data_IF_221758089198
#
_entry.id   IF_221758089198
#
_cell.length_a   1.000
_cell.length_b   1.000
_cell.length_c   1.000
_cell.angle_alpha   90.00
_cell.angle_beta   90.00
_cell.angle_gamma   90.00
#
_symmetry.space_group_name_H-M   'P 1'
#
loop_
_entity.id
_entity.type
_entity.pdbx_description
1 polymer ?
#
# COMPACT_ATOMS: atom_id res chain seq x y z
N UNK A 1 0.48 24.57 8.12
CA UNK A 1 0.06 23.32 7.51
C UNK A 1 -1.22 22.60 7.58
N UNK A 2 -2.61 22.62 6.36
CA UNK A 2 -3.61 21.97 7.17
C UNK A 2 -3.43 20.55 7.21
N UNK A 3 -3.92 20.18 8.42
CA UNK A 3 -4.32 18.83 8.59
C UNK A 3 -4.83 17.85 7.18
N UNK A 4 -5.83 18.37 6.80
CA UNK A 4 -6.32 18.19 5.44
C UNK A 4 -5.49 17.51 4.30
N UNK A 5 -4.49 18.37 3.82
CA UNK A 5 -3.42 18.38 3.01
C UNK A 5 -2.79 16.88 3.54
N UNK A 6 -2.32 16.68 4.76
CA UNK A 6 -1.43 15.74 5.00
C UNK A 6 -2.03 14.20 5.07
N UNK A 7 -3.44 14.59 5.38
CA UNK A 7 -4.94 13.37 5.17
C UNK A 7 -4.72 13.16 3.84
N UNK A 8 -5.21 14.30 2.95
CA UNK A 8 -5.01 13.98 1.38
C UNK A 8 -3.90 13.01 0.99
N UNK A 9 -2.86 13.69 0.67
CA UNK A 9 -1.79 12.98 0.82
C UNK A 9 -1.55 11.48 1.11
N UNK A 10 -1.76 11.02 2.46
CA UNK A 10 -1.50 10.02 3.24
C UNK A 10 -2.73 9.09 2.23
N UNK A 11 -4.19 9.25 1.77
CA UNK A 11 -4.60 8.89 1.08
C UNK A 11 -4.06 8.36 -0.21
N UNK A 12 -3.68 9.45 -0.91
CA UNK A 12 -3.41 9.45 -1.99
C UNK A 12 -1.91 8.47 -2.70
N UNK A 13 -1.42 8.21 -1.64
CA UNK A 13 -0.13 7.00 -1.53
C UNK A 13 -0.86 6.01 -0.75
N UNK A 14 -1.83 5.57 -0.55
CA UNK A 14 -2.62 4.57 -0.38
C UNK A 14 -3.10 3.92 -1.87
N UNK A 15 -3.67 4.83 -2.35
CA UNK A 15 -4.16 4.61 -3.81
C UNK A 15 -3.52 4.28 -4.97
N UNK A 16 -2.40 5.37 -4.63
CA UNK A 16 -0.96 4.68 -5.46
C UNK A 16 -0.26 3.27 -5.41
N UNK A 17 -0.37 2.86 -4.10
CA UNK A 17 0.40 1.70 -3.46
C UNK A 17 -0.74 0.74 -4.37
N UNK A 18 -1.97 1.04 -4.29
CA UNK A 18 -2.66 -0.01 -5.22
C UNK A 18 -2.45 -0.17 -6.35
N UNK A 19 -2.33 1.02 -6.93
CA UNK A 19 -2.25 1.09 -8.54
C UNK A 19 -1.07 0.57 -9.22
N UNK A 20 0.16 0.65 -7.71
CA UNK A 20 1.29 -0.32 -8.27
C UNK A 20 0.88 -1.47 -8.33
N UNK A 21 0.29 -2.51 -7.55
CA UNK A 21 -0.32 -3.65 -7.93
C UNK A 21 -1.21 -4.10 -9.35
N UNK A 22 -1.95 -3.02 -9.71
CA UNK A 22 -2.45 -3.34 -10.97
C UNK A 22 -1.68 -4.03 -11.93
N UNK A 23 -0.50 -3.55 -12.72
CA UNK A 23 0.00 -4.32 -13.64
C UNK A 23 0.59 -5.58 -13.33
N UNK A 24 0.44 -6.02 -12.40
CA UNK A 24 0.70 -7.71 -11.45
C UNK A 24 -0.02 -8.52 -11.38
N UNK A 25 -1.57 -7.87 -11.60
CA UNK A 25 -2.64 -8.44 -11.26
C UNK A 25 -3.45 -8.63 -12.69
N UNK A 26 -3.31 -7.45 -13.94
CA UNK A 26 -3.50 -7.77 -14.64
C UNK A 26 -2.73 -8.18 -16.11
N UNK A 27 -1.71 -8.22 -16.06
CA UNK A 27 -0.94 -8.39 -17.08
C UNK A 27 -0.18 -9.63 -16.57
N UNK A 28 0.34 -10.42 -15.49
CA UNK A 28 0.84 -11.28 -15.01
C UNK A 28 2.49 -11.49 -14.92
N UNK A 29 3.02 -10.56 -15.40
CA UNK A 29 4.04 -10.28 -15.84
C UNK A 29 4.90 -9.47 -14.66
N UNK A 30 5.69 -10.62 -13.99
CA UNK A 30 6.49 -10.20 -12.26
C UNK A 30 7.33 -8.71 -12.74
N UNK A 31 6.78 -7.60 -13.25
CA UNK A 31 7.24 -6.43 -12.85
C UNK A 31 7.30 -6.73 -11.06
N UNK A 32 8.33 -5.92 -10.86
CA UNK A 32 8.44 -5.55 -9.67
C UNK A 32 8.16 -4.39 -8.67
N UNK A 33 7.00 -3.97 -9.79
CA UNK A 33 6.49 -2.41 -9.61
C UNK A 33 5.67 -2.52 -7.88
N UNK A 34 5.09 -3.40 -7.35
CA UNK A 34 4.53 -3.64 -6.71
C UNK A 34 5.65 -3.46 -5.27
N UNK A 35 7.16 -3.44 -5.67
CA UNK A 35 7.91 -3.72 -4.84
C UNK A 35 7.86 -1.95 -4.40
N UNK A 36 7.60 -0.65 -5.03
CA UNK A 36 7.88 0.87 -4.88
C UNK A 36 6.91 0.78 -3.41
N UNK A 37 5.25 0.33 -3.20
CA UNK A 37 4.52 -0.13 -2.13
C UNK A 37 5.81 0.28 -0.59
N UNK A 38 6.51 -0.92 -0.55
CA UNK A 38 7.81 -0.73 0.44
C UNK A 38 8.28 0.68 0.44
N UNK A 39 8.31 1.68 -0.59
CA UNK A 39 8.64 3.32 0.20
C UNK A 39 7.70 3.94 -0.13
N UNK A 40 6.66 4.13 -1.31
CA UNK A 40 5.22 4.94 -1.15
C UNK A 40 4.73 4.91 0.01
N UNK A 41 4.23 3.59 0.23
CA UNK A 41 3.35 3.63 1.34
C UNK A 41 3.60 3.76 2.81
N UNK A 42 4.89 3.29 3.62
CA UNK A 42 5.92 4.28 4.69
C UNK A 42 5.48 5.81 4.87
N UNK A 43 6.08 6.36 3.36
CA UNK A 43 5.52 7.40 3.33
C UNK A 43 3.79 7.96 3.69
N UNK A 44 3.13 7.51 3.11
CA UNK A 44 2.06 7.59 2.99
C UNK A 44 1.45 7.38 4.84
N UNK A 45 1.63 6.53 5.10
CA UNK A 45 1.41 6.02 6.71
C UNK A 45 2.36 7.50 7.38
N UNK A 46 3.51 7.82 7.12
CA UNK A 46 4.10 9.44 8.09
C UNK A 46 3.21 10.72 7.89
N UNK A 47 2.87 10.09 6.48
CA UNK A 47 1.92 11.87 5.97
C UNK A 47 0.50 11.08 6.54
N UNK A 48 0.18 10.38 6.88
CA UNK A 48 -1.04 9.59 7.71
C UNK A 48 -1.20 10.05 9.20
N UNK A 49 -0.14 9.83 10.09
CA UNK A 49 0.56 10.09 11.44
C UNK A 49 0.58 11.87 11.47
N UNK A 50 0.88 12.46 10.39
CA UNK A 50 0.87 13.92 10.84
C UNK A 50 -0.34 14.68 10.18
N UNK A 51 -1.10 14.40 9.89
CA UNK A 51 -2.70 14.54 9.49
C UNK A 51 -3.50 13.92 10.62
N UNK A 52 -3.07 12.92 11.55
CA UNK A 52 -3.70 12.23 12.61
C UNK A 52 -5.08 11.72 11.80
N UNK A 53 -5.11 10.93 10.53
CA UNK A 53 -5.39 10.16 9.89
C UNK A 53 -5.66 8.52 10.38
N UNK A 54 -6.24 7.98 11.23
CA UNK A 54 -5.95 6.43 11.58
C UNK A 54 -6.04 5.30 10.29
N UNK A 55 -7.09 5.89 9.81
CA UNK A 55 -7.30 5.34 8.33
C UNK A 55 -6.25 5.41 6.97
N UNK A 56 -5.66 6.20 6.95
CA UNK A 56 -4.35 6.77 6.00
C UNK A 56 -3.14 6.33 6.97
N UNK A 57 -2.99 5.66 8.13
CA UNK A 57 -2.15 4.94 8.79
C UNK A 57 -2.43 3.36 8.29
N UNK A 58 -3.36 3.16 8.43
CA UNK A 58 -3.51 1.49 8.63
C UNK A 58 -3.58 1.22 7.06
N UNK A 59 -4.52 1.97 6.05
CA UNK A 59 -4.63 1.40 4.77
C UNK A 59 -2.93 1.61 4.45
N UNK A 60 -2.67 2.49 4.62
CA UNK A 60 -0.70 2.49 4.12
C UNK A 60 0.48 1.65 4.75
N UNK A 61 -0.01 1.01 6.04
CA UNK A 61 0.42 -0.39 6.32
C UNK A 61 0.26 -1.85 6.00
N UNK A 62 -1.23 -1.54 5.51
CA UNK A 62 -1.54 -2.90 5.30
C UNK A 62 -1.48 -2.83 3.74
N UNK A 63 -1.00 -1.70 3.12
CA UNK A 63 -0.25 -1.91 1.35
C UNK A 63 1.40 -2.29 1.58
N UNK A 64 1.48 -1.63 2.72
CA UNK A 64 3.48 -1.75 2.60
C UNK A 64 3.20 -3.32 2.79
N UNK A 65 2.64 -4.09 3.74
CA UNK A 65 2.73 -5.74 4.18
C UNK A 65 1.82 -6.62 3.09
N UNK A 66 1.28 -5.62 2.15
CA UNK A 66 0.31 -6.76 0.89
C UNK A 66 1.25 -7.96 0.35
N UNK A 67 2.51 -7.62 0.35
CA UNK A 67 3.37 -9.02 -0.29
C UNK A 67 3.35 -9.91 0.24
N UNK A 68 3.56 -9.82 1.61
CA UNK A 68 3.59 -11.32 2.41
C UNK A 68 2.32 -11.19 2.88
N UNK A 69 1.11 -10.80 3.05
CA UNK A 69 -0.41 -11.23 3.10
C UNK A 69 -0.68 -12.15 1.84
N UNK A 70 -0.47 -11.60 0.92
CA UNK A 70 -1.04 -12.41 -0.26
C UNK A 70 -0.09 -13.18 -0.92
N UNK A 71 1.22 -13.33 -0.58
CA UNK A 71 1.74 -14.70 -1.07
C UNK A 71 1.83 -15.89 0.28
N UNK A 72 1.33 -15.38 1.46
CA UNK A 72 1.08 -16.11 2.60
C UNK A 72 -0.70 -16.78 2.40
N UNK A 73 -1.47 -15.99 1.86
CA UNK A 73 -2.66 -16.54 1.63
C UNK A 73 -2.59 -17.58 0.43
N UNK A 74 -1.61 -17.45 -0.28
CA UNK A 74 -1.35 -17.62 -1.56
C UNK A 74 -0.81 -19.13 -1.44
N UNK A 75 -0.25 -19.58 -0.56
CA UNK A 75 0.48 -20.49 -0.34
C UNK A 75 -0.65 -21.33 0.59
N UNK A 76 -1.08 -20.54 1.68
CA UNK A 76 -2.01 -21.57 2.41
C UNK A 76 -3.33 -21.97 1.46
N UNK A 77 -3.82 -21.28 0.64
CA UNK A 77 -4.82 -21.89 -0.53
C UNK A 77 -4.83 -22.61 -1.15
N UNK A 78 -3.85 -22.98 -1.94
CA UNK A 78 -3.34 -23.19 -3.58
C UNK A 78 -2.16 -24.52 -3.03
N UNK A 79 -1.68 -24.27 -1.81
CA UNK A 79 -0.45 -25.46 -1.91
C UNK A 79 -0.94 -27.15 -1.00
N UNK A 80 -1.80 -27.48 -1.48
CA UNK A 80 -2.92 -28.98 -1.08
C UNK A 80 -2.23 -29.46 -2.64
#
# INVERSE_FOLDING_TARGET
>A
MSNKLWTTLSIICAFVGLALWLPNIIFQYGYSFWALTFLVNPIGALFGLIGKSKVGIVLNLFMTFSFFIFTFLGYFFFSW
#
